data_IF_112987894266
#
_entry.id   IF_112987894266
#
_cell.length_a   1.000
_cell.length_b   1.000
_cell.length_c   1.000
_cell.angle_alpha   90.00
_cell.angle_beta   90.00
_cell.angle_gamma   90.00
#
_symmetry.space_group_name_H-M   'P 1'
#
loop_
_entity.id
_entity.type
_entity.pdbx_description
1 polymer ?
#
# COMPACT_ATOMS: atom_id res chain seq x y z
N UNK A 1 -6.09 -18.06 -16.77
CA UNK A 1 -6.00 -17.14 -15.94
C UNK A 1 -4.92 -15.93 -16.10
N UNK A 2 -4.99 -15.13 -15.85
CA UNK A 2 -3.86 -14.26 -15.32
C UNK A 2 -4.23 -13.36 -13.66
N UNK A 3 -2.97 -13.90 -12.80
CA UNK A 3 -2.75 -12.92 -11.64
C UNK A 3 -3.05 -11.61 -11.44
N UNK A 4 -3.70 -10.90 -10.55
CA UNK A 4 -3.29 -9.72 -10.48
C UNK A 4 -3.35 -9.36 -8.92
N UNK A 5 -2.35 -8.36 -8.64
CA UNK A 5 -1.63 -8.50 -7.72
C UNK A 5 -3.11 -7.06 -6.86
N UNK A 6 -3.49 -7.69 -5.69
CA UNK A 6 -4.66 -7.19 -5.35
C UNK A 6 -3.49 -5.94 -3.66
N UNK A 7 -2.36 -5.30 -3.93
CA UNK A 7 -1.70 -4.69 -3.06
C UNK A 7 -1.99 -3.43 -2.81
N UNK A 8 -2.55 -2.78 -1.18
CA UNK A 8 -2.55 -1.42 -1.05
C UNK A 8 -1.88 -0.48 -1.08
N UNK A 9 -1.97 0.29 -1.72
CA UNK A 9 -0.37 1.82 -1.37
C UNK A 9 -0.76 2.70 -0.81
N UNK A 10 -0.03 3.20 -0.35
CA UNK A 10 0.16 4.74 0.15
C UNK A 10 1.00 5.78 0.05
N UNK A 11 0.87 7.11 0.37
CA UNK A 11 2.19 7.49 0.26
C UNK A 11 1.86 8.64 -1.24
N UNK A 12 2.36 9.85 -1.25
CA UNK A 12 2.66 10.68 -2.57
C UNK A 12 0.58 11.44 -2.39
N UNK A 13 0.36 11.62 -1.67
CA UNK A 13 -1.17 12.18 -0.48
C UNK A 13 -1.67 10.62 -0.42
N UNK A 14 -1.58 9.46 -0.97
CA UNK A 14 -2.17 8.62 -0.45
C UNK A 14 -2.15 8.55 1.18
N UNK A 15 -3.42 7.84 1.66
CA UNK A 15 -3.38 7.69 3.26
C UNK A 15 -3.81 5.92 3.69
N UNK A 16 -2.77 5.57 4.67
CA UNK A 16 -3.00 4.43 5.14
C UNK A 16 -3.60 5.12 6.88
N UNK A 17 -4.82 4.67 7.17
CA UNK A 17 -5.27 5.05 8.67
C UNK A 17 -5.06 6.44 9.14
N UNK A 18 -4.90 7.49 8.03
CA UNK A 18 -4.56 8.54 7.96
C UNK A 18 -3.50 9.45 8.09
N UNK A 19 -2.24 8.10 7.88
CA UNK A 19 -1.14 8.30 8.07
C UNK A 19 0.04 8.58 6.56
N UNK A 20 0.94 8.54 7.06
CA UNK A 20 1.60 8.75 5.63
C UNK A 20 1.78 9.81 3.94
N UNK A 21 0.85 10.32 4.33
CA UNK A 21 0.19 11.07 2.93
C UNK A 21 1.70 12.25 2.33
N UNK A 22 2.67 12.72 3.55
CA UNK A 22 3.88 13.03 3.45
C UNK A 22 5.35 12.31 2.65
N UNK A 23 5.15 11.04 2.52
CA UNK A 23 6.07 10.55 2.14
C UNK A 23 6.15 10.88 0.43
N UNK A 24 7.32 11.22 0.03
CA UNK A 24 7.61 11.60 -1.82
C UNK A 24 7.28 10.38 -2.54
N UNK A 25 7.33 8.86 -1.81
CA UNK A 25 7.20 7.66 -2.58
C UNK A 25 5.89 7.11 -2.61
N UNK A 26 5.51 6.44 -3.30
CA UNK A 26 4.51 5.46 -3.38
C UNK A 26 5.17 3.79 -2.59
N UNK A 27 4.21 3.96 -1.37
CA UNK A 27 4.70 2.87 -0.80
C UNK A 27 3.96 1.45 -0.95
N UNK A 28 3.70 0.39 -0.76
CA UNK A 28 2.79 -0.76 -0.94
C UNK A 28 2.46 -1.37 0.48
N UNK A 29 1.69 -1.55 1.36
CA UNK A 29 1.46 -2.49 2.33
C UNK A 29 1.88 -3.82 2.49
N UNK A 30 3.05 -3.89 2.68
CA UNK A 30 2.74 -5.60 2.88
C UNK A 30 2.50 -6.71 3.77
N UNK A 31 1.05 -7.53 3.23
CA UNK A 31 0.13 -8.24 4.27
C UNK A 31 1.60 -9.35 4.54
N UNK A 32 2.10 -9.65 5.91
CA UNK A 32 2.37 -11.13 5.94
C UNK A 32 1.12 -11.49 6.00
N UNK A 33 1.40 -13.04 5.71
CA UNK A 33 0.02 -13.72 5.23
C UNK A 33 0.65 -14.95 6.70
N UNK A 34 0.24 -14.26 7.76
CA UNK A 34 0.50 -15.33 8.48
C UNK A 34 -1.15 -16.16 8.69
N UNK A 35 -0.42 -17.04 7.87
CA UNK A 35 -1.56 -18.57 8.29
C UNK A 35 -1.30 -19.46 9.44
#
# INVERSE_FOLDING_TARGET
GFEVLNVFVFGYGLDWKQNFRGIRDIMALETSDEV
#
